data_IF_194317809274
#
_entry.id   IF_194317809274
#
_cell.length_a   1.000
_cell.length_b   1.000
_cell.length_c   1.000
_cell.angle_alpha   90.00
_cell.angle_beta   90.00
_cell.angle_gamma   90.00
#
_symmetry.space_group_name_H-M   'P 1'
#
loop_
_entity.id
_entity.type
_entity.pdbx_description
1 polymer ?
#
# COMPACT_ATOMS: atom_id res chain seq x y z
N UNK A 1 -5.98 3.59 -25.86
CA UNK A 1 -5.93 2.25 -24.92
C UNK A 1 -6.69 2.01 -23.73
N UNK A 2 -7.48 1.15 -23.79
CA UNK A 2 -8.49 1.00 -22.90
C UNK A 2 -7.78 0.23 -21.91
N UNK A 3 -7.73 1.09 -20.20
CA UNK A 3 -6.91 0.37 -19.16
C UNK A 3 -8.46 -0.10 -18.24
N UNK A 4 -8.28 -1.65 -17.54
CA UNK A 4 -9.16 -1.51 -16.87
C UNK A 4 -8.47 -1.89 -15.68
N UNK A 5 -8.91 -1.25 -14.47
CA UNK A 5 -8.62 -0.89 -12.97
C UNK A 5 -9.24 -1.86 -12.25
N UNK A 6 -9.36 -3.14 -11.82
CA UNK A 6 -10.03 -4.31 -10.26
C UNK A 6 -9.51 -3.94 -9.40
N UNK A 7 -10.50 -3.62 -8.40
CA UNK A 7 -10.01 -3.46 -6.94
C UNK A 7 -11.11 -4.34 -6.04
N UNK A 8 -10.34 -4.46 -5.02
CA UNK A 8 -11.02 -5.62 -3.93
C UNK A 8 -12.32 -4.72 -3.54
N UNK A 9 -12.81 -3.60 -4.02
CA UNK A 9 -14.02 -3.09 -3.37
C UNK A 9 -14.01 -1.57 -2.64
N UNK A 10 -15.18 -0.79 -2.53
CA UNK A 10 -15.33 0.26 -1.33
C UNK A 10 -14.08 1.11 -2.42
N UNK A 11 -14.06 1.56 -3.75
CA UNK A 11 -13.44 2.75 -4.51
C UNK A 11 -14.75 3.34 -5.18
N UNK A 12 -15.95 2.95 -5.49
CA UNK A 12 -16.80 3.43 -5.72
C UNK A 12 -17.42 4.23 -5.05
N UNK A 13 -17.95 3.95 -3.65
CA UNK A 13 -18.25 4.76 -2.51
C UNK A 13 -17.04 6.16 -2.10
N UNK A 14 -16.17 5.81 -2.81
CA UNK A 14 -15.14 6.79 -2.32
C UNK A 14 -15.63 8.19 -3.69
N UNK A 15 -15.89 9.34 -2.89
CA UNK A 15 -16.31 10.25 -3.77
C UNK A 15 -15.11 10.88 -4.72
N UNK A 16 -15.31 11.83 -6.11
CA UNK A 16 -14.34 12.31 -6.72
C UNK A 16 -13.89 13.10 -5.66
N UNK A 17 -14.19 13.33 -4.66
CA UNK A 17 -13.40 14.67 -3.92
C UNK A 17 -12.34 13.88 -3.07
N UNK A 18 -12.25 12.88 -3.05
CA UNK A 18 -11.04 12.20 -2.23
C UNK A 18 -10.15 12.33 -2.55
N UNK A 19 -8.70 11.85 -2.01
CA UNK A 19 -7.32 11.49 -2.14
C UNK A 19 -7.06 10.04 -3.27
N UNK A 20 -6.32 10.45 -4.61
CA UNK A 20 -6.58 10.00 -5.97
C UNK A 20 -5.15 8.30 -5.09
N UNK A 21 -5.04 8.63 -4.04
CA UNK A 21 -3.89 7.12 -3.70
C UNK A 21 -3.59 5.87 -3.97
N UNK A 22 -4.80 5.42 -3.18
CA UNK A 22 -6.07 4.46 -3.26
C UNK A 22 -6.44 3.95 -4.61
N UNK A 23 -6.34 4.71 -5.62
CA UNK A 23 -7.13 4.55 -7.39
C UNK A 23 -5.64 4.36 -8.05
N UNK A 24 -4.40 3.99 -7.40
CA UNK A 24 -3.14 3.34 -7.83
C UNK A 24 -2.80 4.36 -9.67
N UNK A 25 -2.99 5.76 -9.81
CA UNK A 25 -3.03 6.34 -10.96
C UNK A 25 -4.20 6.15 -11.69
N UNK A 26 -4.94 5.46 -11.58
CA UNK A 26 -5.83 5.36 -12.09
C UNK A 26 -6.63 6.46 -12.91
N UNK A 27 -6.81 7.78 -11.96
CA UNK A 27 -7.51 8.78 -12.05
C UNK A 27 -6.64 10.11 -13.07
N UNK A 28 -5.48 9.64 -12.50
CA UNK A 28 -4.42 10.51 -13.18
C UNK A 28 -4.73 10.42 -14.80
N UNK A 29 -4.24 8.84 -14.87
CA UNK A 29 -4.23 8.24 -16.07
C UNK A 29 -5.29 8.16 -17.27
N UNK A 30 -6.45 8.25 -16.17
CA UNK A 30 -7.87 8.71 -16.80
C UNK A 30 -7.80 10.33 -17.49
N UNK A 31 -7.06 11.37 -16.99
CA UNK A 31 -6.92 12.28 -17.58
C UNK A 31 -5.92 12.84 -18.23
N UNK A 32 -5.11 11.57 -18.91
CA UNK A 32 -4.29 11.47 -20.40
C UNK A 32 -5.19 10.69 -22.09
N UNK A 33 -5.13 11.55 -22.91
CA UNK A 33 -5.62 11.81 -23.91
C UNK A 33 -5.49 9.81 -24.91
N UNK A 34 -4.61 9.38 -23.94
CA UNK A 34 -4.01 7.96 -24.52
C UNK A 34 -4.79 7.20 -23.97
N UNK A 35 -5.54 7.12 -22.92
CA UNK A 35 -6.21 6.36 -22.19
C UNK A 35 -7.56 6.27 -22.06
N UNK A 36 -8.22 5.26 -22.19
CA UNK A 36 -9.64 4.93 -21.52
C UNK A 36 -9.80 4.31 -20.49
N UNK A 37 -10.09 4.67 -19.14
CA UNK A 37 -10.08 4.36 -18.09
C UNK A 37 -11.40 3.87 -17.40
N UNK A 38 -11.32 2.60 -17.25
CA UNK A 38 -12.59 1.89 -16.44
C UNK A 38 -11.98 1.41 -14.78
N UNK A 39 -13.00 1.83 -14.15
CA UNK A 39 -12.57 1.34 -12.64
C UNK A 39 -13.73 0.00 -12.43
N UNK A 40 -13.45 -1.12 -12.01
CA UNK A 40 -14.39 -1.92 -11.28
C UNK A 40 -13.93 -2.65 -9.78
N UNK A 41 -14.85 -2.19 -8.89
CA UNK A 41 -14.70 -3.03 -7.60
C UNK A 41 -15.51 -4.24 -7.67
N UNK A 42 -14.56 -5.57 -7.29
CA UNK A 42 -15.24 -6.68 -7.09
C UNK A 42 -16.45 -6.86 -6.18
N UNK A 43 -17.38 -7.41 -6.41
CA UNK A 43 -19.00 -7.71 -5.49
C UNK A 43 -18.36 -8.15 -4.49
N UNK A 44 -18.99 -8.44 -3.33
CA UNK A 44 -18.91 -9.29 -2.24
C UNK A 44 -20.09 -10.09 -2.48
N UNK A 45 -21.36 -10.19 -3.27
CA UNK A 45 -22.10 -11.31 -3.95
C UNK A 45 -21.81 -12.25 -4.03
N UNK A 46 -21.56 -13.47 -2.85
CA UNK A 46 -21.97 -15.34 -2.75
C UNK A 46 -21.70 -15.32 -4.35
N UNK A 47 -20.52 -16.45 -4.64
CA UNK A 47 -20.20 -17.07 -5.79
C UNK A 47 -21.36 -18.26 -5.95
N UNK A 48 -21.21 -18.54 -7.27
CA UNK A 48 -22.15 -19.80 -7.80
C UNK A 48 -21.96 -20.99 -7.12
N UNK A 49 -22.88 -21.77 -7.00
CA UNK A 49 -22.25 -23.13 -6.51
C UNK A 49 -20.95 -23.74 -7.27
N UNK A 50 -20.92 -24.02 -8.82
CA UNK A 50 -19.84 -24.34 -8.90
C UNK A 50 -18.59 -23.99 -9.23
N UNK A 51 -18.80 -22.51 -9.13
CA UNK A 51 -17.65 -21.72 -8.91
C UNK A 51 -16.84 -21.59 -7.25
N UNK A 52 -18.13 -22.21 -6.70
CA UNK A 52 -17.55 -21.96 -5.02
C UNK A 52 -16.99 -23.11 -4.69
N UNK A 53 -17.23 -24.29 -5.63
CA UNK A 53 -16.68 -25.74 -5.42
C UNK A 53 -15.47 -25.68 -5.48
N UNK A 54 -15.17 -25.40 -7.13
CA UNK A 54 -13.44 -24.93 -8.03
C UNK A 54 -12.59 -24.54 -6.79
N UNK A 55 -13.42 -23.06 -6.35
CA UNK A 55 -12.32 -21.99 -5.58
C UNK A 55 -12.06 -22.55 -4.70
N UNK A 56 -12.81 -23.62 -3.52
CA UNK A 56 -12.43 -24.16 -2.53
C UNK A 56 -11.51 -24.82 -2.29
N UNK A 57 -11.64 -25.96 -3.41
CA UNK A 57 -10.52 -27.04 -3.85
C UNK A 57 -8.92 -26.53 -4.45
N UNK A 58 -8.90 -25.46 -5.06
CA UNK A 58 -7.98 -24.25 -5.40
C UNK A 58 -7.17 -23.77 -4.49
N UNK A 59 -7.96 -23.10 -3.34
CA UNK A 59 -7.85 -22.19 -2.39
C UNK A 59 -6.90 -22.83 -1.69
N UNK A 60 -6.68 -24.30 -1.12
CA UNK A 60 -5.75 -24.85 -0.93
C UNK A 60 -4.30 -25.28 -0.77
N UNK A 61 -3.99 -24.18 -2.32
CA UNK A 61 -2.92 -24.77 -3.05
C UNK A 61 -2.69 -23.01 -3.37
N UNK A 62 -3.18 -22.04 -3.49
CA UNK A 62 -2.91 -20.51 -3.19
C UNK A 62 -2.45 -20.19 -2.16
N UNK A 63 -1.65 -18.81 -2.34
CA UNK A 63 -1.40 -18.21 -1.28
C UNK A 63 -2.66 -17.73 -0.38
N UNK A 64 -2.42 -17.69 1.26
CA UNK A 64 -2.95 -17.59 2.30
C UNK A 64 -4.57 -16.60 2.10
N UNK A 65 -4.03 -15.57 1.60
CA UNK A 65 -4.93 -14.70 1.08
C UNK A 65 -5.46 -14.56 -0.11
N UNK A 66 -5.19 -15.85 -0.98
CA UNK A 66 -6.55 -16.15 -2.34
C UNK A 66 -7.18 -17.27 -1.44
N UNK A 67 -8.48 -16.54 -0.86
CA UNK A 67 -9.44 -17.24 -0.50
C UNK A 67 -10.03 -17.92 -1.81
N UNK A 68 -10.85 -18.68 -1.62
CA UNK A 68 -12.31 -19.30 -2.71
C UNK A 68 -12.77 -18.56 -3.28
N UNK A 69 -13.18 -17.25 -2.11
CA UNK A 69 -13.92 -16.66 -2.93
C UNK A 69 -13.68 -14.81 -3.95
N UNK A 70 -11.72 -14.52 -3.61
CA UNK A 70 -11.32 -14.00 -4.30
C UNK A 70 -11.09 -14.63 -6.08
N UNK A 71 -10.86 -15.80 -6.43
CA UNK A 71 -10.92 -16.59 -7.77
C UNK A 71 -12.94 -16.78 -7.97
N UNK A 72 -13.62 -16.93 -7.29
CA UNK A 72 -15.15 -16.52 -7.75
C UNK A 72 -15.07 -15.41 -7.88
N UNK A 73 -15.09 -14.51 -7.24
CA UNK A 73 -15.32 -13.00 -7.58
C UNK A 73 -14.40 -12.43 -9.03
N UNK A 74 -13.71 -12.63 -9.04
CA UNK A 74 -12.51 -12.70 -10.47
C UNK A 74 -12.86 -13.24 -11.47
N UNK A 75 -14.01 -14.70 -11.17
CA UNK A 75 -14.70 -15.14 -12.63
C UNK A 75 -16.06 -14.18 -13.13
N UNK A 76 -16.59 -13.75 -12.08
CA UNK A 76 -17.77 -12.65 -12.44
C UNK A 76 -17.16 -11.19 -13.40
N UNK A 77 -16.20 -10.81 -13.02
CA UNK A 77 -15.22 -9.75 -14.42
C UNK A 77 -14.79 -9.94 -15.25
N UNK A 78 -14.90 -11.16 -15.54
CA UNK A 78 -14.07 -11.96 -16.84
C UNK A 78 -15.01 -10.93 -17.97
N UNK A 79 -16.44 -11.12 -17.93
CA UNK A 79 -16.87 -10.58 -19.31
C UNK A 79 -17.02 -8.95 -19.59
N UNK A 80 -16.73 -8.52 -18.37
CA UNK A 80 -16.41 -6.99 -18.18
C UNK A 80 -15.26 -6.54 -18.90
N UNK A 81 -14.12 -7.32 -18.82
CA UNK A 81 -12.48 -7.14 -19.43
C UNK A 81 -12.42 -7.93 -20.71
N UNK A 82 -13.75 -8.60 -21.48
CA UNK A 82 -13.32 -8.52 -22.59
C UNK A 82 -12.40 -7.11 -23.34
N UNK A 83 -13.65 -6.27 -23.40
CA UNK A 83 -13.40 -4.95 -24.09
C UNK A 83 -11.95 -4.15 -23.51
N UNK A 84 -10.99 -4.75 -22.39
CA UNK A 84 -10.05 -4.17 -22.05
C UNK A 84 -8.30 -4.51 -22.71
N UNK A 85 -7.39 -3.52 -23.32
CA UNK A 85 -6.24 -3.59 -24.09
C UNK A 85 -5.65 -4.21 -22.92
N UNK A 86 -5.69 -3.76 -21.51
CA UNK A 86 -4.55 -4.13 -20.38
C UNK A 86 -5.82 -4.15 -19.25
N UNK A 87 -5.71 -5.25 -18.57
CA UNK A 87 -5.78 -5.52 -16.81
C UNK A 87 -4.39 -5.22 -15.75
N UNK A 88 -5.15 -3.83 -15.12
CA UNK A 88 -4.21 -3.31 -13.82
C UNK A 88 -5.18 -4.31 -12.67
N UNK A 89 -4.60 -5.09 -11.95
CA UNK A 89 -5.43 -5.81 -10.30
C UNK A 89 -4.60 -4.57 -9.50
N UNK A 90 -4.80 -4.59 -8.33
CA UNK A 90 -4.53 -3.22 -6.88
C UNK A 90 -4.12 -4.22 -6.13
N UNK A 91 -4.54 -5.57 -5.74
CA UNK A 91 -4.70 -6.31 -4.76
C UNK A 91 -3.64 -7.54 -4.99
N UNK A 92 -3.03 -8.41 -4.23
CA UNK A 92 -2.37 -9.65 -4.18
C UNK A 92 -3.61 -10.76 -4.45
N UNK A 93 -4.03 -11.19 -4.23
CA UNK A 93 -5.52 -11.57 -4.46
C UNK A 93 -6.29 -11.52 -5.74
N UNK A 94 -6.38 -10.55 -6.44
CA UNK A 94 -6.85 -10.18 -7.23
C UNK A 94 -6.20 -10.40 -8.33
N UNK A 95 -4.44 -10.12 -8.21
CA UNK A 95 -3.34 -10.64 -9.48
C UNK A 95 -3.84 -12.08 -9.70
N UNK A 96 -3.60 -12.55 -8.45
CA UNK A 96 -3.56 -14.63 -8.89
C UNK A 96 -4.72 -14.79 -8.93
N UNK A 97 -6.05 -14.41 -8.89
CA UNK A 97 -7.56 -14.84 -9.31
C UNK A 97 -7.78 -14.66 -10.57
N UNK A 98 -6.86 -13.57 -11.07
CA UNK A 98 -7.31 -13.25 -12.85
C UNK A 98 -6.34 -14.37 -13.23
N UNK A 99 -5.18 -14.62 -12.45
CA UNK A 99 -3.98 -15.24 -13.25
C UNK A 99 -4.72 -16.75 -13.46
N UNK A 100 -4.97 -17.00 -12.35
CA UNK A 100 -6.01 -18.90 -12.13
C UNK A 100 -6.89 -18.82 -13.59
N UNK A 101 -7.80 -17.92 -13.54
CA UNK A 101 -8.40 -18.12 -14.90
C UNK A 101 -7.59 -18.34 -16.28
N UNK A 102 -7.27 -17.00 -16.24
CA UNK A 102 -5.82 -17.00 -17.33
C UNK A 102 -4.93 -17.99 -17.74
N UNK A 103 -4.75 -19.04 -16.80
CA UNK A 103 -4.47 -20.29 -17.40
C UNK A 103 -5.20 -20.96 -17.69
N UNK A 104 -6.33 -20.97 -16.98
CA UNK A 104 -7.69 -22.25 -17.93
C UNK A 104 -8.15 -21.45 -19.22
N UNK A 105 -7.42 -19.96 -19.97
CA UNK A 105 -7.43 -19.54 -21.11
C UNK A 105 -9.00 -19.15 -21.05
N UNK A 106 -9.27 -18.76 -20.31
CA UNK A 106 -10.42 -17.70 -19.26
C UNK A 106 -10.80 -16.28 -19.55
N UNK A 107 -9.07 -15.83 -19.90
CA UNK A 107 -9.16 -14.52 -20.07
C UNK A 107 -7.65 -14.49 -20.79
N UNK A 108 -8.08 -13.86 -21.90
CA UNK A 108 -6.97 -13.25 -22.95
C UNK A 108 -6.90 -12.30 -23.05
N UNK A 109 -6.33 -11.10 -22.41
CA UNK A 109 -5.78 -10.38 -22.20
C UNK A 109 -4.32 -10.14 -20.80
N UNK A 110 -3.39 -8.72 -21.48
CA UNK A 110 -2.54 -8.67 -20.79
C UNK A 110 -2.72 -8.19 -19.50
N UNK A 111 -1.94 -8.59 -18.61
CA UNK A 111 -2.46 -8.46 -17.04
C UNK A 111 -1.11 -7.87 -16.03
N UNK A 112 -1.49 -6.88 -15.15
CA UNK A 112 -0.52 -6.24 -14.68
C UNK A 112 -1.37 -6.41 -13.01
N UNK A 113 -0.58 -7.09 -11.92
CA UNK A 113 -0.50 -7.30 -10.69
C UNK A 113 0.38 -5.79 -10.05
N UNK A 114 -0.52 -5.39 -9.23
CA UNK A 114 0.41 -4.52 -8.03
C UNK A 114 -0.11 -5.14 -6.96
N UNK A 115 1.46 -5.75 -6.21
CA UNK A 115 1.66 -6.54 -5.34
C UNK A 115 1.97 -6.04 -3.80
N UNK A 116 1.05 -6.05 -3.17
CA UNK A 116 0.92 -5.89 -1.59
C UNK A 116 1.34 -7.33 -1.07
N UNK A 117 2.57 -6.86 0.07
CA UNK A 117 3.17 -7.99 0.81
C UNK A 117 3.36 -9.12 0.61
N UNK A 118 3.03 -9.32 -1.40
CA UNK A 118 3.27 -11.01 -1.26
C UNK A 118 4.52 -11.91 -0.81
N UNK A 119 5.53 -11.44 0.26
CA UNK A 119 6.55 -11.53 0.65
C UNK A 119 6.18 -12.57 2.05
N UNK A 120 5.05 -12.04 2.10
CA UNK A 120 4.59 -12.61 3.99
C UNK A 120 4.05 -13.96 3.36
N UNK A 121 3.87 -14.41 2.51
CA UNK A 121 2.99 -15.48 2.05
C UNK A 121 3.35 -16.73 2.60
N UNK A 122 3.30 -17.89 3.53
CA UNK A 122 4.26 -18.96 4.05
C UNK A 122 4.02 -20.03 2.93
N UNK A 123 4.79 -20.36 2.12
CA UNK A 123 4.46 -21.02 1.08
C UNK A 123 5.55 -22.65 1.92
N UNK A 124 4.21 -23.49 2.31
CA UNK A 124 4.54 -24.69 3.27
C UNK A 124 5.17 -25.71 2.39
N UNK A 125 4.90 -25.92 0.73
CA UNK A 125 5.75 -26.82 -0.12
C UNK A 125 6.06 -26.32 -1.26
N UNK A 126 6.86 -27.39 -2.09
CA UNK A 126 7.62 -26.80 -3.08
C UNK A 126 6.48 -27.23 -4.20
N UNK A 127 5.26 -27.86 -4.55
CA UNK A 127 4.19 -27.99 -4.93
C UNK A 127 4.04 -26.95 -5.06
N UNK A 128 3.24 -26.31 -4.30
CA UNK A 128 2.47 -25.20 -3.94
C UNK A 128 3.26 -23.76 -4.43
N UNK A 129 4.94 -23.68 -4.25
CA UNK A 129 6.10 -22.69 -4.57
C UNK A 129 6.05 -23.06 -6.22
N UNK A 130 5.86 -24.04 -6.54
CA UNK A 130 6.04 -23.75 -8.26
C UNK A 130 4.67 -23.52 -8.94
N UNK A 131 3.53 -23.84 -8.26
CA UNK A 131 1.90 -23.36 -8.66
C UNK A 131 1.89 -22.02 -8.52
N UNK A 132 2.64 -21.57 -7.30
CA UNK A 132 2.42 -20.01 -7.25
C UNK A 132 3.07 -18.99 -8.29
N UNK A 133 4.53 -19.62 -8.56
CA UNK A 133 5.30 -19.83 -9.62
C UNK A 133 4.89 -19.53 -10.83
N UNK A 134 3.58 -20.82 -11.19
CA UNK A 134 3.75 -20.35 -12.66
C UNK A 134 2.62 -19.64 -12.87
N UNK A 135 1.80 -18.90 -11.83
CA UNK A 135 0.60 -18.22 -11.81
C UNK A 135 1.20 -16.62 -12.06
N UNK A 136 2.36 -16.58 -11.56
CA UNK A 136 2.83 -15.19 -11.30
C UNK A 136 3.65 -15.00 -12.62
N UNK A 137 3.80 -15.75 -13.57
CA UNK A 137 4.35 -15.88 -14.95
C UNK A 137 3.07 -15.95 -15.95
N UNK A 138 1.94 -15.70 -15.00
CA UNK A 138 0.75 -15.14 -15.96
C UNK A 138 0.30 -13.54 -16.00
N UNK A 139 1.20 -12.78 -15.07
CA UNK A 139 1.02 -11.10 -15.13
C UNK A 139 2.64 -10.20 -14.92
N UNK A 140 2.24 -9.57 -15.11
CA UNK A 140 3.77 -8.36 -15.18
C UNK A 140 3.39 -8.08 -13.62
N UNK A 141 4.48 -8.43 -12.92
CA UNK A 141 4.00 -8.06 -11.63
C UNK A 141 4.95 -6.92 -11.08
N UNK A 142 4.06 -5.72 -9.90
CA UNK A 142 4.55 -4.62 -9.21
C UNK A 142 4.73 -4.39 -8.53
N UNK A 143 5.92 -4.17 -7.83
CA UNK A 143 5.74 -3.81 -6.05
C UNK A 143 6.07 -2.56 -5.87
N UNK A 144 5.89 -2.18 -4.71
CA UNK A 144 6.07 -0.86 -4.36
C UNK A 144 7.54 -0.37 -3.91
N UNK A 145 8.07 -1.26 -3.51
CA UNK A 145 9.58 -0.62 -3.33
C UNK A 145 10.13 -2.10 -3.74
N UNK A 146 12.02 -1.95 -3.52
CA UNK A 146 13.07 -2.47 -4.22
C UNK A 146 13.05 -3.43 -3.27
N UNK A 147 12.78 -3.35 -1.68
CA UNK A 147 13.33 -4.34 -0.71
C UNK A 147 12.47 -5.82 -0.98
N UNK A 148 11.42 -5.44 -1.56
CA UNK A 148 11.16 -6.71 -1.79
C UNK A 148 11.33 -7.55 -2.60
N UNK A 149 12.14 -7.21 -3.53
CA UNK A 149 12.45 -7.40 -5.10
C UNK A 149 13.29 -8.78 -4.77
N UNK A 150 14.76 -8.61 -4.16
CA UNK A 150 15.13 -9.67 -4.44
C UNK A 150 14.81 -11.51 -3.69
N UNK A 151 13.49 -10.90 -2.82
CA UNK A 151 13.17 -11.83 -1.95
C UNK A 151 11.56 -12.47 -3.17
N UNK A 152 11.06 -11.82 -3.73
CA UNK A 152 10.32 -12.07 -4.66
C UNK A 152 10.73 -13.10 -5.75
N UNK A 153 11.82 -12.44 -6.45
CA UNK A 153 12.53 -13.18 -7.43
C UNK A 153 12.75 -14.40 -7.15
N UNK A 154 13.68 -14.54 -5.88
CA UNK A 154 14.38 -15.72 -5.65
C UNK A 154 13.44 -16.43 -4.76
N UNK A 155 11.98 -16.10 -4.49
CA UNK A 155 10.69 -17.17 -3.70
C UNK A 155 9.89 -17.95 -4.99
N UNK A 156 9.67 -17.26 -6.16
CA UNK A 156 8.75 -17.28 -7.36
C UNK A 156 9.95 -17.56 -8.43
N UNK A 157 11.00 -17.60 -8.23
CA UNK A 157 12.20 -18.68 -9.46
C UNK A 157 11.60 -17.53 -10.67
N UNK A 158 11.76 -16.04 -10.36
CA UNK A 158 11.76 -15.24 -11.50
C UNK A 158 12.91 -14.89 -12.01
N UNK A 159 12.82 -14.53 -13.37
CA UNK A 159 13.96 -13.91 -13.73
C UNK A 159 14.18 -12.42 -13.32
N UNK A 160 15.25 -11.99 -13.17
CA UNK A 160 16.01 -10.52 -12.63
C UNK A 160 15.54 -9.57 -13.46
N UNK A 161 14.87 -8.90 -13.57
CA UNK A 161 14.38 -7.59 -14.44
C UNK A 161 13.00 -7.82 -14.65
N UNK A 162 11.89 -9.25 -14.46
CA UNK A 162 10.76 -9.56 -14.75
C UNK A 162 9.85 -9.07 -13.93
N UNK A 163 10.18 -8.36 -12.74
CA UNK A 163 9.08 -7.58 -11.59
C UNK A 163 9.72 -5.83 -11.84
N UNK A 164 8.48 -4.94 -12.09
CA UNK A 164 9.02 -3.77 -11.68
C UNK A 164 8.55 -3.27 -10.70
N UNK A 165 9.42 -2.21 -10.20
CA UNK A 165 8.88 -1.16 -8.91
C UNK A 165 7.91 0.08 -9.16
N UNK A 166 7.04 0.56 -8.53
CA UNK A 166 6.29 1.43 -9.09
C UNK A 166 6.72 2.21 -8.25
N UNK A 167 7.07 2.26 -6.50
CA UNK A 167 7.20 3.38 -5.56
C UNK A 167 5.98 3.86 -5.75
N UNK A 168 5.08 3.85 -4.61
CA UNK A 168 3.85 4.37 -4.27
C UNK A 168 4.16 6.03 -4.36
N UNK A 169 2.75 6.30 -4.79
CA UNK A 169 2.92 7.90 -4.98
C UNK A 169 1.30 8.28 -3.94
N UNK A 170 1.46 9.48 -3.33
CA UNK A 170 0.46 10.17 -2.71
C UNK A 170 -0.10 11.18 -3.65
N UNK A 171 -1.14 11.70 -3.47
CA UNK A 171 -2.02 12.90 -3.92
C UNK A 171 -1.71 14.18 -3.41
N UNK A 172 -0.45 14.65 -3.72
CA UNK A 172 -0.05 16.12 -3.09
C UNK A 172 -0.91 17.22 -3.81
N UNK A 173 -2.02 17.20 -4.10
CA UNK A 173 -3.00 17.84 -4.06
C UNK A 173 -3.67 18.03 -3.11
N UNK A 174 -4.29 17.07 -2.41
CA UNK A 174 -4.99 16.49 -1.77
C UNK A 174 -4.10 16.84 0.00
N UNK A 175 -3.02 16.11 -0.29
CA UNK A 175 -2.62 15.99 1.00
C UNK A 175 -1.05 17.10 0.78
N UNK A 176 -1.73 18.57 1.70
CA UNK A 176 -1.02 19.61 1.68
C UNK A 176 -0.57 19.93 3.25
N UNK A 177 0.30 20.98 2.88
CA UNK A 177 0.52 21.39 4.31
C UNK A 177 -0.92 22.47 5.07
N UNK A 178 -1.12 22.85 6.42
CA UNK A 178 -1.94 24.07 6.11
C UNK A 178 -1.61 25.37 5.43
N UNK A 179 -2.62 25.87 5.44
CA UNK A 179 -2.21 27.43 4.32
C UNK A 179 -2.07 28.38 5.20
N UNK A 180 -2.62 28.54 6.77
CA UNK A 180 -2.03 29.04 7.98
C UNK A 180 -1.02 28.39 8.37
N UNK A 181 -0.27 29.25 9.25
CA UNK A 181 0.55 28.28 10.09
C UNK A 181 0.09 27.95 11.99
N UNK A 182 -0.63 27.11 11.78
CA UNK A 182 -1.04 26.45 12.59
C UNK A 182 -0.03 25.84 13.75
N UNK A 183 -0.27 26.21 15.14
CA UNK A 183 0.59 25.49 16.11
C UNK A 183 0.26 24.13 15.64
N UNK A 184 1.58 23.53 15.78
CA UNK A 184 1.16 21.55 15.99
C UNK A 184 1.64 21.32 17.25
N UNK A 185 0.99 20.32 17.60
CA UNK A 185 0.98 19.85 18.81
C UNK A 185 1.05 18.31 18.59
N UNK A 186 1.55 17.76 19.58
CA UNK A 186 1.47 16.12 19.91
C UNK A 186 2.17 14.56 18.98
N UNK A 187 1.97 13.47 19.49
CA UNK A 187 2.31 13.18 18.39
C UNK A 187 1.42 12.25 17.81
N UNK A 188 1.27 11.74 16.31
CA UNK A 188 -0.09 10.88 15.85
C UNK A 188 0.62 9.77 15.73
N UNK A 189 0.25 8.45 15.71
CA UNK A 189 0.36 7.42 14.54
C UNK A 189 -1.42 6.91 14.31
N UNK A 190 -0.89 6.02 13.20
CA UNK A 190 -2.27 5.74 12.46
C UNK A 190 -1.43 4.19 11.71
N UNK A 191 -2.59 3.31 11.30
CA UNK A 191 -2.57 2.70 10.78
C UNK A 191 -3.37 1.34 11.35
N UNK A 192 -3.34 0.20 9.95
CA UNK A 192 -4.36 -1.12 10.13
C UNK A 192 -4.08 -1.98 9.60
N UNK A 193 -2.58 -2.40 9.72
CA UNK A 193 -1.72 -3.39 9.04
C UNK A 193 -1.37 -4.10 10.51
N UNK A 194 -1.23 -5.54 9.95
CA UNK A 194 -0.59 -6.42 11.20
C UNK A 194 0.95 -6.21 11.57
N UNK A 195 1.47 -5.43 10.52
CA UNK A 195 3.08 -4.86 11.35
C UNK A 195 2.88 -3.85 12.32
N UNK A 196 2.11 -2.98 12.40
CA UNK A 196 2.22 -1.89 13.29
C UNK A 196 2.27 -2.32 14.81
N UNK A 197 3.39 -1.96 15.40
CA UNK A 197 3.90 -2.26 16.71
C UNK A 197 3.68 -1.04 17.54
N UNK A 198 2.48 -0.94 17.34
CA UNK A 198 1.78 -0.13 18.89
C UNK A 198 2.00 -0.21 20.12
N UNK A 199 2.12 -1.61 20.60
CA UNK A 199 3.29 -1.91 21.97
C UNK A 199 4.26 -1.14 22.04
N UNK A 200 5.21 -1.33 21.33
CA UNK A 200 6.41 -0.28 21.28
C UNK A 200 6.44 1.52 21.73
N UNK A 201 5.53 1.57 20.71
CA UNK A 201 4.97 3.05 21.03
C UNK A 201 4.48 3.92 21.77
N UNK A 202 3.50 2.71 22.72
CA UNK A 202 3.19 2.93 24.26
C UNK A 202 4.03 2.96 25.16
N UNK A 203 5.39 2.11 24.63
CA UNK A 203 6.22 2.02 26.17
C UNK A 203 7.26 3.22 25.87
N UNK A 204 7.20 3.41 24.29
CA UNK A 204 8.20 5.23 24.17
C UNK A 204 6.97 6.24 24.96
N UNK A 205 6.07 5.64 25.07
CA UNK A 205 4.93 6.91 25.24
C UNK A 205 5.14 7.20 27.14
N UNK A 206 5.43 6.28 27.69
CA UNK A 206 6.17 6.10 28.82
C UNK A 206 7.27 7.14 29.45
N UNK A 207 7.98 7.23 28.21
CA UNK A 207 9.02 7.94 29.21
C UNK A 207 8.95 9.44 28.25
N UNK A 208 8.05 9.76 27.63
CA UNK A 208 7.08 11.22 27.58
C UNK A 208 6.12 11.94 28.30
N UNK A 209 5.59 11.52 29.41
CA UNK A 209 4.70 11.67 29.91
C UNK A 209 3.88 13.42 29.57
N UNK A 210 5.01 14.16 29.37
CA UNK A 210 4.51 15.31 29.15
C UNK A 210 3.96 15.44 27.48
N UNK A 211 4.20 14.86 26.62
CA UNK A 211 3.64 14.50 25.51
C UNK A 211 2.28 13.95 25.12
N UNK A 212 1.70 14.86 24.24
CA UNK A 212 0.06 14.25 23.79
C UNK A 212 0.64 12.98 22.95
N UNK A 213 -0.25 11.95 22.93
CA UNK A 213 0.09 11.25 22.13
C UNK A 213 -1.66 10.22 21.64
N UNK A 214 -1.64 10.60 20.10
CA UNK A 214 -2.97 10.06 19.95
C UNK A 214 -3.03 8.88 18.44
N UNK A 215 -3.42 8.00 18.58
CA UNK A 215 -3.49 6.06 18.28
C UNK A 215 -4.43 5.92 17.55
N UNK A 216 -4.65 5.93 16.35
CA UNK A 216 -5.84 6.18 15.65
C UNK A 216 -5.56 4.21 14.61
N UNK A 217 -6.38 3.24 14.90
CA UNK A 217 -6.18 2.03 14.56
C UNK A 217 -7.56 1.14 14.80
N UNK A 218 -7.66 0.26 14.14
CA UNK A 218 -8.83 -0.89 14.61
C UNK A 218 -8.42 -2.05 15.34
N UNK A 219 -7.04 -2.28 15.24
CA UNK A 219 -5.96 -2.93 16.91
C UNK A 219 -6.99 -3.30 18.20
N UNK A 220 -6.71 -3.78 18.73
CA UNK A 220 -7.41 -3.91 19.62
C UNK A 220 -6.37 -2.81 20.72
N UNK A 221 -7.17 -2.05 21.65
CA UNK A 221 -6.86 -0.87 22.66
C UNK A 221 -5.97 -2.08 23.81
N UNK A 222 -4.67 -1.86 24.06
CA UNK A 222 -4.14 -2.70 24.96
C UNK A 222 -4.54 -2.22 26.60
N UNK A 223 -5.26 -3.10 27.34
CA UNK A 223 -5.60 -3.22 29.08
C UNK A 223 -4.74 -1.72 29.56
N UNK A 224 -3.27 -1.44 28.92
CA UNK A 224 -3.01 -0.63 30.21
C UNK A 224 -2.12 0.79 28.97
N UNK A 225 -3.28 1.69 29.43
CA UNK A 225 -2.21 2.78 28.31
C UNK A 225 -2.04 4.07 29.44
N UNK A 226 -0.83 4.49 28.84
CA UNK A 226 -0.48 5.43 29.89
C UNK A 226 -1.47 6.84 29.96
N UNK A 227 -1.42 8.03 30.63
CA UNK A 227 -3.12 8.98 30.49
C UNK A 227 -2.87 10.20 29.75
N UNK A 228 -1.13 10.02 28.99
CA UNK A 228 -0.72 10.89 27.65
C UNK A 228 -1.13 10.41 26.41
N UNK A 229 -2.27 9.11 26.55
CA UNK A 229 -2.17 8.58 24.95
C UNK A 229 -3.97 7.74 25.16
N UNK A 230 -3.75 9.02 23.77
CA UNK A 230 -5.23 8.52 23.65
C UNK A 230 -5.54 7.20 22.25
N UNK A 231 -6.40 6.04 22.84
CA UNK A 231 -6.51 5.59 21.68
C UNK A 231 -8.00 5.68 21.02
N UNK A 232 -7.95 5.73 19.37
CA UNK A 232 -9.02 5.91 18.92
C UNK A 232 -9.23 4.50 18.28
N UNK A 233 -10.21 3.96 17.86
CA UNK A 233 -11.00 3.36 16.85
C UNK A 233 -11.24 3.87 15.62
N UNK A 234 -10.50 3.66 14.12
CA UNK A 234 -10.37 4.50 13.46
C UNK A 234 -9.92 3.48 11.88
N UNK A 235 -10.51 3.52 10.90
CA UNK A 235 -10.60 3.14 9.02
C UNK A 235 -11.20 3.83 8.75
N UNK A 236 -10.41 3.56 7.41
CA UNK A 236 -11.31 4.16 6.09
C UNK A 236 -12.59 3.57 5.29
N UNK A 237 -13.26 2.13 6.29
CA UNK A 237 -13.96 1.40 5.73
C UNK A 237 -15.51 1.37 6.83
N UNK A 238 -15.16 1.24 7.70
CA UNK A 238 -16.14 0.99 8.92
C UNK A 238 -16.27 1.84 10.27
N UNK A 239 -15.11 2.65 10.31
CA UNK A 239 -14.99 3.72 11.70
C UNK A 239 -14.80 5.13 11.14
N UNK A 240 -15.31 6.16 11.22
CA UNK A 240 -15.14 7.24 9.84
C UNK A 240 -14.24 8.19 10.56
N UNK A 241 -12.60 8.27 9.86
CA UNK A 241 -12.16 8.91 10.08
C UNK A 241 -12.11 9.21 8.55
N UNK A 242 -12.62 10.39 8.12
CA UNK A 242 -12.52 10.40 7.00
C UNK A 242 -10.93 11.00 6.77
N UNK A 243 -10.87 10.89 4.88
CA UNK A 243 -9.90 11.29 4.60
C UNK A 243 -9.08 12.93 4.72
N UNK A 244 -10.57 13.77 4.75
CA UNK A 244 -10.49 15.79 5.47
C UNK A 244 -9.88 15.60 6.94
N UNK A 245 -10.56 14.77 7.86
CA UNK A 245 -10.42 14.59 9.00
C UNK A 245 -8.79 14.05 9.22
N UNK A 246 -8.32 13.17 8.93
CA UNK A 246 -6.99 12.74 8.58
C UNK A 246 -6.16 13.46 8.06
N UNK A 247 -6.29 14.32 7.00
CA UNK A 247 -5.81 15.18 6.82
C UNK A 247 -5.35 16.34 7.97
N UNK A 248 -6.41 16.66 7.95
CA UNK A 248 -6.05 18.28 9.26
C UNK A 248 -5.88 17.50 10.91
N UNK A 249 -5.29 16.28 11.20
CA UNK A 249 -4.29 15.27 12.07
C UNK A 249 -3.40 15.36 11.74
N UNK A 250 -3.26 15.25 10.46
CA UNK A 250 -1.44 15.20 10.31
C UNK A 250 -1.41 16.62 10.04
N UNK A 251 -1.75 17.31 9.60
CA UNK A 251 -1.32 19.22 9.26
C UNK A 251 -1.36 19.88 10.94
N UNK A 252 -2.38 18.93 12.11
CA UNK A 252 -1.70 19.44 13.20
C UNK A 252 -0.74 19.06 14.38
N UNK A 253 -0.34 17.67 13.82
CA UNK A 253 0.47 16.57 13.88
C UNK A 253 1.97 17.63 14.49
N UNK A 254 2.75 17.52 15.01
CA UNK A 254 4.29 17.64 15.17
C UNK A 254 4.94 16.70 14.28
N UNK A 255 4.84 15.47 14.97
CA UNK A 255 5.61 14.16 14.44
C UNK A 255 4.18 12.86 14.80
N UNK A 256 4.79 12.13 13.18
CA UNK A 256 3.67 11.36 13.13
C UNK A 256 4.35 9.84 13.42
N UNK A 257 4.47 9.34 13.81
CA UNK A 257 5.02 7.80 14.21
C UNK A 257 4.85 7.04 13.43
N UNK A 258 5.33 6.23 12.76
CA UNK A 258 5.12 4.78 12.04
C UNK A 258 6.35 3.41 12.70
N UNK A 259 5.36 2.76 14.04
CA UNK A 259 6.12 1.79 14.64
C UNK A 259 5.81 0.74 13.88
N UNK A 260 6.78 0.04 13.82
CA UNK A 260 6.84 -1.57 12.68
C UNK A 260 7.44 -2.11 13.67
N UNK A 261 6.88 -3.34 13.42
CA UNK A 261 7.63 -4.74 13.27
C UNK A 261 8.54 -4.94 12.67
N UNK A 262 9.57 -6.05 12.44
CA UNK A 262 10.94 -6.17 11.69
C UNK A 262 9.66 -7.22 10.18
N UNK A 263 10.41 -6.51 9.07
CA UNK A 263 9.55 -7.05 7.84
C UNK A 263 10.40 -6.73 6.51
N UNK A 264 9.93 -7.38 5.62
CA UNK A 264 10.66 -6.97 4.22
C UNK A 264 9.53 -6.19 3.26
N UNK A 265 8.08 -6.22 3.53
CA UNK A 265 7.24 -5.37 3.24
C UNK A 265 7.43 -4.02 3.35
N UNK A 266 7.23 -3.11 2.46
CA UNK A 266 7.22 -1.80 2.70
C UNK A 266 5.95 -0.94 3.52
N UNK A 267 5.95 -1.42 4.74
CA UNK A 267 4.36 -0.85 5.80
C UNK A 267 5.19 0.89 5.94
N UNK A 268 3.73 1.24 6.27
CA UNK A 268 3.47 2.26 6.35
C UNK A 268 3.99 3.30 5.69
N UNK A 269 4.05 3.25 4.64
CA UNK A 269 4.43 3.55 3.45
C UNK A 269 3.40 5.08 3.21
N UNK A 270 2.77 5.01 2.83
CA UNK A 270 1.08 5.68 2.51
C UNK A 270 1.05 6.93 3.91
N UNK A 271 1.29 6.45 4.88
CA UNK A 271 0.95 6.94 5.88
C UNK A 271 1.97 7.73 6.48
N UNK A 272 3.61 7.66 6.36
CA UNK A 272 4.68 8.48 6.13
C UNK A 272 4.42 9.34 5.17
N UNK A 273 4.69 8.92 3.62
CA UNK A 273 4.09 9.86 2.73
C UNK A 273 3.03 10.88 2.92
N UNK A 274 1.97 10.94 3.29
CA UNK A 274 1.02 10.86 3.87
C UNK A 274 0.72 12.44 4.74
N UNK A 275 1.90 12.40 5.86
CA UNK A 275 2.22 12.89 7.00
C UNK A 275 3.68 13.99 6.28
N UNK A 276 4.34 13.35 5.55
CA UNK A 276 5.46 14.42 5.10
C UNK A 276 4.60 15.46 4.06
N UNK A 277 3.70 15.06 3.20
CA UNK A 277 3.21 15.91 2.29
C UNK A 277 1.97 17.31 3.04
N UNK A 278 1.71 16.54 4.13
CA UNK A 278 1.31 17.88 5.09
C UNK A 278 2.18 18.08 6.36
N UNK A 279 3.29 17.96 6.07
CA UNK A 279 4.28 18.79 6.57
C UNK A 279 4.52 18.56 7.79
N UNK A 280 4.19 17.37 8.57
CA UNK A 280 4.44 17.13 9.70
C UNK A 280 6.00 16.16 9.81
N UNK A 281 6.54 15.93 10.82
CA UNK A 281 7.73 15.58 10.94
C UNK A 281 7.56 13.74 11.01
N UNK A 282 8.54 13.04 10.07
CA UNK A 282 8.36 11.50 10.55
C UNK A 282 9.34 10.57 11.77
N UNK A 283 8.97 10.02 12.60
CA UNK A 283 9.48 8.97 13.00
C UNK A 283 9.16 7.48 12.28
N UNK A 284 9.76 6.88 11.66
CA UNK A 284 9.83 5.49 11.33
C UNK A 284 10.65 4.36 11.81
N UNK A 285 10.34 3.34 11.91
CA UNK A 285 10.99 1.49 12.03
C UNK A 285 11.78 1.61 11.11
N UNK A 286 13.12 1.36 11.08
CA UNK A 286 14.43 1.00 9.99
C UNK A 286 13.71 -0.53 9.94
N UNK A 287 13.35 -0.99 8.98
CA UNK A 287 12.87 -2.33 8.95
C UNK A 287 13.82 -2.89 7.41
N UNK A 288 14.36 -4.38 7.16
CA UNK A 288 14.73 -4.76 6.08
C UNK A 288 13.33 -3.86 4.78
N UNK A 289 12.36 -3.83 4.89
CA UNK A 289 11.11 -3.09 3.96
C UNK A 289 11.47 -1.69 3.87
N UNK A 290 12.38 -0.77 4.61
CA UNK A 290 12.34 0.07 4.28
C UNK A 290 12.10 1.03 3.03
N UNK A 291 11.16 1.91 2.64
CA UNK A 291 11.06 2.07 0.89
C UNK A 291 11.73 3.30 0.87
N UNK A 292 12.04 4.05 1.72
CA UNK A 292 12.34 5.72 1.47
C UNK A 292 14.03 5.70 1.64
N UNK A 293 14.66 4.52 1.04
CA UNK A 293 16.15 4.84 1.29
C UNK A 293 16.71 5.83 0.09
N UNK A 294 16.33 6.09 -0.98
CA UNK A 294 17.03 6.51 -2.43
C UNK A 294 16.16 8.07 -2.29
N UNK A 295 15.83 7.98 -1.36
CA UNK A 295 14.71 9.71 -1.46
C UNK A 295 14.76 10.24 -0.51
N UNK A 296 15.01 9.70 0.81
CA UNK A 296 14.73 9.70 2.59
C UNK A 296 15.97 10.21 3.13
N UNK A 297 15.85 10.68 3.66
CA UNK A 297 17.91 10.92 4.62
C UNK A 297 17.51 10.72 6.17
N UNK A 298 18.04 9.48 6.45
CA UNK A 298 17.85 9.76 8.05
C UNK A 298 18.33 10.74 8.64
N UNK A 299 17.78 11.27 10.15
CA UNK A 299 18.30 12.49 10.64
C UNK A 299 17.86 13.61 10.10
N UNK A 300 17.82 13.85 8.56
CA UNK A 300 17.68 15.09 7.70
C UNK A 300 16.09 15.25 7.33
N UNK A 301 15.34 14.15 7.11
CA UNK A 301 14.28 14.34 5.89
C UNK A 301 13.32 13.39 7.27
N UNK A 302 13.70 12.18 7.84
CA UNK A 302 12.78 11.26 8.76
C UNK A 302 14.09 11.28 9.86
N UNK A 303 13.51 10.81 10.87
CA UNK A 303 14.48 10.04 11.72
C UNK A 303 13.81 8.39 11.97
N UNK A 304 15.12 7.92 11.26
CA UNK A 304 14.54 6.30 11.43
C UNK A 304 15.34 5.57 12.96
N UNK A 305 14.60 4.71 13.48
CA UNK A 305 14.63 3.67 14.91
C UNK A 305 14.93 2.35 14.43
N UNK A 306 15.59 1.73 15.56
CA UNK A 306 15.58 0.28 15.05
C UNK A 306 14.07 -0.55 15.47
N UNK A 307 13.40 -0.90 14.85
CA UNK A 307 12.37 -1.84 15.29
C UNK A 307 12.66 -2.47 16.82
N UNK A 308 11.67 -2.17 17.90
CA UNK A 308 11.39 -2.51 19.14
C UNK A 308 12.35 -1.99 19.96
N UNK A 309 12.79 -1.32 19.81
CA UNK A 309 13.74 -0.25 20.72
C UNK A 309 13.05 0.87 21.01
N UNK A 310 11.74 0.80 22.13
CA UNK A 310 10.90 1.84 22.87
C UNK A 310 11.87 3.15 23.24
N UNK A 311 12.86 3.38 23.60
CA UNK A 311 13.80 4.13 24.15
C UNK A 311 14.59 4.97 22.71
N UNK A 312 15.10 4.31 22.19
CA UNK A 312 15.40 4.78 20.56
C UNK A 312 14.59 5.85 20.03
N UNK A 313 12.97 5.35 19.98
CA UNK A 313 12.11 6.13 19.67
C UNK A 313 11.37 7.24 20.15
N UNK A 314 11.60 7.11 21.65
CA UNK A 314 10.78 8.63 22.33
C UNK A 314 12.35 9.54 22.27
N UNK A 315 13.36 8.71 22.41
CA UNK A 315 15.05 10.04 21.72
C UNK A 315 15.02 10.52 20.67
N UNK A 316 14.03 9.77 19.17
CA UNK A 316 13.87 10.16 18.20
C UNK A 316 12.29 11.48 18.30
N UNK A 317 11.93 11.03 18.95
CA UNK A 317 10.43 11.87 19.05
C UNK A 317 10.93 13.18 19.83
N UNK A 318 11.33 12.96 21.36
CA UNK A 318 11.92 14.31 22.03
C UNK A 318 12.96 15.32 20.71
N UNK A 319 13.55 14.73 20.27
CA UNK A 319 14.32 15.70 18.92
C UNK A 319 13.60 15.95 18.05
N UNK A 320 12.33 15.31 17.76
CA UNK A 320 12.12 16.24 16.59
C UNK A 320 10.71 17.19 17.59
N UNK A 321 10.39 16.96 18.44
CA UNK A 321 9.49 17.76 19.34
C UNK A 321 10.44 19.26 19.53
N UNK A 322 11.78 19.29 19.71
CA UNK A 322 12.59 20.29 20.34
C UNK A 322 13.22 21.11 18.86
N UNK A 323 12.94 20.39 17.70
CA UNK A 323 13.09 20.53 16.30
C UNK A 323 12.46 21.55 15.30
N UNK A 324 12.73 23.37 15.61
CA UNK A 324 11.67 23.84 14.82
C UNK A 324 12.07 23.99 13.94
N UNK A 325 13.30 23.28 13.14
CA UNK A 325 13.44 23.53 11.51
C UNK A 325 12.33 22.42 10.69
N UNK A 326 11.81 23.29 9.58
CA UNK A 326 11.33 22.57 8.87
C UNK A 326 11.96 21.43 7.68
N UNK A 327 11.50 19.99 8.11
CA UNK A 327 12.13 19.28 7.42
C UNK A 327 12.22 19.10 5.90
N UNK A 328 13.29 19.03 4.99
CA UNK A 328 13.23 18.86 3.09
C UNK A 328 12.48 17.59 2.74
N UNK A 329 12.00 17.05 3.78
CA UNK A 329 11.23 15.12 3.46
C UNK A 329 10.40 16.01 1.84
N UNK A 330 9.33 16.76 2.57
CA UNK A 330 8.56 17.26 0.92
C UNK A 330 9.13 17.37 -0.23
N UNK A 331 10.06 18.23 0.28
CA UNK A 331 10.54 18.80 -1.56
C UNK A 331 11.40 17.85 -1.66
N UNK A 332 11.45 17.22 -1.36
CA UNK A 332 12.35 15.37 -1.86
C UNK A 332 11.11 14.96 -2.32
N UNK A 333 10.50 14.64 -1.73
CA UNK A 333 9.01 13.82 -2.46
C UNK A 333 8.90 14.04 -3.65
N UNK A 334 8.42 15.56 -4.23
CA UNK A 334 7.94 16.26 -4.84
C UNK A 334 9.04 16.06 -6.49
N UNK A 335 10.23 16.49 -5.90
CA UNK A 335 11.38 16.36 -6.93
C UNK A 335 11.92 14.99 -7.03
N UNK A 336 11.69 13.77 -6.81
CA UNK A 336 11.56 12.75 -7.06
C UNK A 336 10.39 11.97 -7.42
N UNK A 337 9.10 12.83 -7.52
CA UNK A 337 8.18 12.47 -8.61
C UNK A 337 7.40 11.03 -7.51
N UNK A 338 7.58 11.57 -5.84
CA UNK A 338 6.34 10.15 -5.28
C UNK A 338 5.04 10.73 -5.24
N UNK A 339 4.38 11.23 -6.15
CA UNK A 339 2.89 11.86 -6.27
C UNK A 339 2.12 10.89 -6.84
N UNK A 340 0.97 10.93 -6.92
CA UNK A 340 0.18 10.08 -7.25
C UNK A 340 0.12 10.07 -9.15
N UNK A 341 0.51 11.09 -9.66
CA UNK A 341 0.85 11.45 -11.05
C UNK A 341 2.23 10.90 -11.36
N UNK A 342 2.80 11.06 -10.66
CA UNK A 342 4.54 10.14 -10.64
C UNK A 342 4.06 8.50 -10.40
N UNK A 343 3.13 7.91 -9.75
CA UNK A 343 3.19 6.70 -9.97
C UNK A 343 2.27 6.24 -11.27
N UNK A 344 1.14 6.92 -11.77
CA UNK A 344 0.84 6.86 -12.77
C UNK A 344 1.46 6.96 -13.67
N UNK A 345 2.23 7.42 -13.69
CA UNK A 345 3.87 7.28 -14.93
C UNK A 345 4.38 6.09 -15.06
N UNK A 346 4.84 5.98 -14.05
CA UNK A 346 5.45 4.41 -13.70
C UNK A 346 4.72 3.30 -14.48
N UNK A 347 3.14 3.58 -13.66
CA UNK A 347 2.32 2.21 -14.30
C UNK A 347 1.98 2.57 -15.40
N UNK A 348 2.26 3.64 -16.37
CA UNK A 348 1.62 3.39 -17.83
C UNK A 348 2.97 2.89 -18.57
N UNK A 349 3.86 3.24 -18.29
CA UNK A 349 5.30 2.58 -18.84
C UNK A 349 5.06 0.82 -18.42
N UNK A 350 4.94 0.47 -17.45
CA UNK A 350 4.80 -0.91 -17.38
C UNK A 350 3.22 -1.39 -18.17
N UNK A 351 2.05 -0.67 -18.04
CA UNK A 351 0.90 -1.25 -18.94
C UNK A 351 1.45 -1.16 -20.41
N UNK A 352 2.18 -0.17 -21.18
CA UNK A 352 2.96 -0.22 -22.46
C UNK A 352 3.61 -1.44 -23.07
N UNK A 353 4.79 -1.73 -21.68
CA UNK A 353 5.48 -2.81 -21.88
C UNK A 353 4.60 -4.38 -22.05
N UNK A 354 3.76 -4.62 -21.02
CA UNK A 354 2.40 -5.86 -20.72
C UNK A 354 2.10 -5.87 -22.02
N UNK A 355 1.54 -4.96 -23.05
CA UNK A 355 0.73 -4.87 -24.05
C UNK A 355 1.74 -5.33 -25.03
N UNK A 356 3.02 -4.74 -25.09
CA UNK A 356 4.15 -4.85 -26.52
C UNK A 356 4.47 -6.38 -26.36
N UNK A 357 4.75 -6.46 -25.13
CA UNK A 357 5.47 -8.10 -24.87
C UNK A 357 4.32 -9.32 -25.26
N UNK A 358 2.63 -8.95 -25.17
CA UNK A 358 1.50 -9.79 -25.75
C UNK A 358 1.26 -9.84 -26.34
N UNK A 359 1.92 -8.60 -27.37
CA UNK A 359 1.35 -8.66 -29.23
C UNK A 359 2.81 -9.30 -29.98
N UNK A 360 4.00 -9.53 -29.17
CA UNK A 360 4.72 -10.31 -29.74
C UNK A 360 4.38 -11.58 -29.99
N UNK A 361 5.02 -12.16 -31.37
CA UNK A 361 4.33 -13.51 -31.46
C UNK A 361 5.23 -14.51 -30.78
N UNK A 362 5.17 -15.32 -29.55
CA UNK A 362 5.96 -16.82 -29.22
C UNK A 362 6.07 -17.04 -30.21
#
# INVERSE_FOLDING_TARGET
>A
MKVVFVYSGGREARGADGPSDFFYGARELGVLESYEVECIDLDHAPADRVTALVSRVFAKWLPPRTSADWIARCRRVLSRLRGADVVVTTATEISFGLAFWKSLGMMQKPLVGILCGAVNYPIASEIRRRLVASLIKKFQPVLFADSELPEIERRFALPSGSVSVGWFGVDDSFWTPPEENLPREGVLAVGNDSRRDFLNLVEAARFLPEISFTVITRMEKPCFLPLNVEWRLGDWKEAPVTDEELRALYQKAVCVVVPLEECIQPSGQSVAMQAIMCGAQVVHNKTNGWWGAEVLRDGVDVELVPPQDAGAMARAIKKVMSCNQKKPARDRLLAHDWTASGFARRISRVVEKAVEDWRRPT
#
